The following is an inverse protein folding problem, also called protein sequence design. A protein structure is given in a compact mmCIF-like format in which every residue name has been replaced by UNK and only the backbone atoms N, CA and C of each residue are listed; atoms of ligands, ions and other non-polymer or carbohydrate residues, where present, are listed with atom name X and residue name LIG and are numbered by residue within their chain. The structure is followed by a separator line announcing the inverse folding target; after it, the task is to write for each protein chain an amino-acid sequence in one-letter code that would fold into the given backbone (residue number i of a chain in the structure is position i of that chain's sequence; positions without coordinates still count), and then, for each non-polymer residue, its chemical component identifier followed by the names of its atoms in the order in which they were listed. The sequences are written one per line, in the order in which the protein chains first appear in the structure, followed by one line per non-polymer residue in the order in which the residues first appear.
data_IF_030173706055
#
_entry.id   IF_030173706055
#
_cell.length_a   1.000
_cell.length_b   1.000
_cell.length_c   1.000
_cell.angle_alpha   90.00
_cell.angle_beta   90.00
_cell.angle_gamma   90.00
#
_symmetry.space_group_name_H-M   'P 1'
#
loop_
_entity.id
_entity.type
_entity.pdbx_description
1 polymer ?
#
# COMPACT_ATOMS: atom_id res chain seq x y z
N UNK A 1 18.67 22.98 18.27
CA UNK A 1 19.00 21.85 17.91
C UNK A 1 18.77 21.70 16.49
N UNK A 2 19.34 21.45 15.47
CA UNK A 2 18.85 21.26 14.15
C UNK A 2 19.09 19.64 14.09
N UNK A 3 17.64 19.19 14.07
CA UNK A 3 17.34 17.84 13.30
C UNK A 3 17.47 18.12 11.75
N UNK A 4 18.56 16.69 11.39
CA UNK A 4 18.13 16.67 9.85
C UNK A 4 18.01 15.21 9.39
N UNK A 5 17.39 15.14 8.11
CA UNK A 5 16.59 14.21 7.80
C UNK A 5 18.16 13.39 7.03
N UNK A 6 18.03 12.07 7.38
CA UNK A 6 19.42 11.37 6.49
C UNK A 6 18.54 10.22 5.77
N UNK A 7 18.65 9.99 4.38
CA UNK A 7 18.38 8.50 3.42
C UNK A 7 18.70 7.14 4.85
N UNK A 8 18.07 6.34 5.34
CA UNK A 8 18.00 5.37 6.32
C UNK A 8 18.56 4.12 5.40
N UNK A 9 17.61 3.51 4.21
CA UNK A 9 17.31 2.62 3.28
C UNK A 9 16.28 2.81 2.20
N UNK A 10 16.20 1.60 1.61
CA UNK A 10 15.21 1.66 0.77
C UNK A 10 14.10 -0.03 0.42
N UNK A 11 12.96 0.22 0.29
CA UNK A 11 12.03 -0.85 0.57
C UNK A 11 12.14 -0.73 -1.24
N UNK A 12 11.97 -2.33 -1.69
CA UNK A 12 12.46 -2.64 -3.12
C UNK A 12 11.51 -3.74 -3.04
N UNK A 13 10.66 -3.61 -4.52
CA UNK A 13 9.72 -5.04 -5.08
C UNK A 13 8.40 -4.23 -5.76
N UNK A 14 7.93 -3.23 -5.87
CA UNK A 14 6.99 -2.72 -6.97
C UNK A 14 7.79 -2.65 -8.53
N UNK A 15 6.75 -2.97 -9.48
CA UNK A 15 7.43 -2.99 -11.23
C UNK A 15 7.04 -1.62 -11.30
N UNK A 16 6.54 -0.51 -10.85
CA UNK A 16 5.84 0.68 -11.61
C UNK A 16 5.71 1.56 -10.57
N UNK A 17 5.78 3.04 -10.90
CA UNK A 17 6.16 3.56 -9.84
C UNK A 17 4.83 3.43 -8.45
N UNK A 18 5.81 3.80 -7.56
CA UNK A 18 5.02 4.04 -5.88
C UNK A 18 4.06 5.29 -6.07
N UNK A 19 2.98 4.90 -5.84
CA UNK A 19 1.98 5.58 -6.69
C UNK A 19 1.33 6.72 -4.82
N UNK A 20 1.07 5.98 -4.02
CA UNK A 20 0.96 5.90 -2.60
C UNK A 20 1.39 5.36 -1.96
N UNK A 21 1.92 6.01 -0.44
CA UNK A 21 2.09 5.17 0.89
C UNK A 21 1.00 5.19 2.29
N UNK A 22 0.19 4.42 2.84
CA UNK A 22 0.05 4.60 4.11
C UNK A 22 0.30 4.06 5.01
N UNK A 23 0.53 4.41 6.44
CA UNK A 23 0.80 4.07 7.86
C UNK A 23 -0.11 3.85 8.53
N UNK A 24 -0.16 2.87 9.23
CA UNK A 24 -1.27 2.80 10.90
C UNK A 24 -0.18 3.05 12.28
N UNK A 25 -0.85 3.59 13.13
CA UNK A 25 -0.20 3.99 14.32
C UNK A 25 -0.42 3.25 15.14
N UNK A 26 -0.73 2.22 15.16
CA UNK A 26 -1.21 1.24 16.09
C UNK A 26 0.18 -0.11 15.55
N UNK A 27 0.15 -0.33 14.08
CA UNK A 27 1.11 -1.12 13.93
C UNK A 27 2.49 -0.27 12.71
N UNK A 28 3.45 0.49 13.14
CA UNK A 28 4.09 1.14 12.99
C UNK A 28 5.41 0.51 12.00
N UNK A 29 5.76 -1.01 12.31
CA UNK A 29 6.03 -1.48 11.31
C UNK A 29 5.82 -2.05 10.05
N UNK A 30 4.41 -1.61 10.31
CA UNK A 30 3.50 -1.98 8.64
C UNK A 30 3.42 -0.78 8.11
N UNK A 31 3.91 -0.85 7.07
CA UNK A 31 3.56 0.32 5.82
C UNK A 31 2.97 -0.55 4.59
N UNK A 32 1.60 0.24 4.14
CA UNK A 32 1.16 -0.04 2.99
C UNK A 32 1.43 0.64 1.64
N UNK A 33 1.70 0.11 0.55
CA UNK A 33 2.22 0.94 -0.76
C UNK A 33 0.96 0.48 -1.99
N UNK A 34 0.93 1.72 -2.80
CA UNK A 34 0.27 1.28 -3.99
C UNK A 34 1.30 2.09 -4.71
N UNK A 35 0.77 1.24 -6.36
CA UNK A 35 1.60 1.24 -7.72
C UNK A 35 0.97 1.24 -9.32
N UNK A 36 1.55 1.90 -9.83
CA UNK A 36 1.11 1.24 -11.10
C UNK A 36 1.70 -0.02 -11.76
N UNK A 37 2.12 -0.74 -11.16
CA UNK A 37 2.32 -2.16 -11.50
C UNK A 37 1.01 -2.93 -11.12
N UNK A 38 -0.52 -2.08 -10.62
CA UNK A 38 -1.36 -2.79 -10.47
C UNK A 38 -1.57 -3.50 -9.21
N UNK A 39 -0.44 -3.48 -8.47
CA UNK A 39 -0.47 -4.13 -6.93
C UNK A 39 -0.29 -2.79 -5.85
N UNK A 40 -1.02 -3.41 -4.81
CA UNK A 40 -0.57 -3.02 -3.11
C UNK A 40 0.53 -4.21 -3.15
N UNK A 41 1.70 -3.43 -1.77
CA UNK A 41 2.49 -4.05 -1.18
C UNK A 41 2.29 -3.81 0.40
N UNK A 42 1.92 -4.86 1.17
CA UNK A 42 2.06 -4.56 2.67
C UNK A 42 3.66 -5.40 2.47
N UNK A 43 4.51 -3.98 3.80
CA UNK A 43 5.80 -4.00 4.04
C UNK A 43 6.21 -4.45 5.37
N UNK A 44 6.42 -5.18 5.82
CA UNK A 44 7.14 -5.01 7.37
C UNK A 44 8.58 -4.34 7.28
N UNK A 45 8.93 -3.37 8.60
CA UNK A 45 10.19 -2.80 8.23
C UNK A 45 10.71 -3.50 9.11
N UNK A 46 11.62 -3.95 8.62
CA UNK A 46 12.78 -4.28 9.98
C UNK A 46 13.97 -2.76 10.32
N UNK A 47 14.16 -2.27 9.87
CA UNK A 47 15.03 -1.22 9.60
C UNK A 47 16.57 -1.46 9.62
N UNK A 48 16.76 -1.93 8.94
CA UNK A 48 18.27 -2.41 8.38
C UNK A 48 18.42 -1.61 7.50
N UNK A 49 19.45 -1.11 7.55
CA UNK A 49 19.93 -0.05 6.26
C UNK A 49 20.67 -0.62 4.91
N UNK A 50 20.85 -1.50 5.05
CA UNK A 50 20.54 -2.67 3.38
C UNK A 50 19.35 -2.64 2.92
N UNK A 51 17.97 -3.62 3.81
CA UNK A 51 17.26 -3.01 3.37
C UNK A 51 16.43 -2.87 4.63
N UNK A 52 16.09 -1.96 4.40
CA UNK A 52 14.67 -1.12 5.54
C UNK A 52 13.40 -1.88 5.96
N UNK A 53 12.40 -3.12 4.87
CA UNK A 53 11.58 -3.90 5.47
C UNK A 53 11.27 -4.65 4.19
N UNK A 54 10.51 -5.72 4.44
CA UNK A 54 10.50 -6.85 3.10
C UNK A 54 9.31 -7.15 3.32
N UNK A 55 8.66 -7.47 1.39
CA UNK A 55 7.38 -7.21 1.10
C UNK A 55 6.76 -8.29 1.81
N UNK A 56 5.83 -8.31 3.23
CA UNK A 56 5.31 -9.47 3.24
C UNK A 56 3.81 -10.13 2.54
N UNK A 57 3.10 -9.22 2.09
CA UNK A 57 1.93 -9.33 0.99
C UNK A 57 2.11 -8.29 -0.60
N UNK A 58 1.34 -9.39 -1.07
CA UNK A 58 1.07 -8.67 -2.48
C UNK A 58 -0.27 -8.65 -2.73
N UNK A 59 -1.08 -8.11 -2.76
CA UNK A 59 -2.43 -7.87 -3.33
C UNK A 59 -2.82 -7.52 -4.70
N UNK A 60 -2.96 -8.48 -5.14
CA UNK A 60 -3.82 -8.22 -6.80
C UNK A 60 -4.75 -7.81 -6.80
N UNK A 61 -5.59 -7.71 -8.01
CA UNK A 61 -6.93 -7.78 -8.38
C UNK A 61 -7.24 -6.43 -9.84
N UNK A 62 -6.72 -5.56 -8.97
CA UNK A 62 -6.99 -4.07 -9.98
C UNK A 62 -6.63 -4.40 -11.85
N UNK A 63 -7.15 -3.61 -12.64
CA UNK A 63 -6.71 -4.33 -13.80
C UNK A 63 -5.81 -2.89 -14.46
N UNK A 64 -6.60 -1.66 -14.00
CA UNK A 64 -4.94 -0.71 -13.96
C UNK A 64 -4.42 -0.31 -12.89
N UNK A 65 -3.69 1.00 -13.29
CA UNK A 65 -2.76 1.43 -12.41
C UNK A 65 -3.50 2.07 -11.02
N UNK A 66 -3.38 1.71 -9.66
CA UNK A 66 -3.77 2.22 -8.49
C UNK A 66 -3.08 3.40 -7.98
N UNK A 67 -3.97 4.32 -8.09
CA UNK A 67 -3.64 5.94 -7.94
C UNK A 67 -3.57 6.29 -6.55
N UNK A 68 -4.28 5.64 -5.72
CA UNK A 68 -4.04 5.88 -3.81
C UNK A 68 -4.64 4.84 -2.92
N UNK A 69 -3.87 4.42 -1.82
CA UNK A 69 -4.56 3.94 -1.11
C UNK A 69 -4.62 4.46 0.32
N UNK A 70 -5.46 4.28 1.72
CA UNK A 70 -5.40 4.39 2.62
C UNK A 70 -5.59 3.26 3.55
N UNK A 71 -5.23 3.19 5.01
CA UNK A 71 -5.60 2.08 5.89
C UNK A 71 -6.52 1.92 6.57
N UNK A 72 -7.30 1.77 7.29
CA UNK A 72 -8.26 1.97 8.09
C UNK A 72 -7.03 1.99 9.57
N UNK A 73 -7.92 3.02 10.76
CA UNK A 73 -7.22 2.69 11.88
C UNK A 73 -6.82 1.57 12.81
N UNK A 74 -7.74 0.47 12.62
CA UNK A 74 -7.45 -0.45 13.11
C UNK A 74 -6.15 -1.36 12.64
N UNK A 75 -6.32 -1.05 11.46
CA UNK A 75 -5.30 -1.64 10.55
C UNK A 75 -5.70 -3.14 10.12
N UNK A 76 -7.12 -3.63 10.13
CA UNK A 76 -7.28 -4.52 9.77
C UNK A 76 -7.60 -4.34 7.94
N UNK A 77 -7.80 -3.43 7.48
CA UNK A 77 -8.28 -2.59 6.46
C UNK A 77 -7.70 -2.12 5.25
N UNK A 78 -7.25 -1.90 4.22
CA UNK A 78 -6.72 -1.10 3.46
C UNK A 78 -7.88 -0.97 2.47
N UNK A 79 -8.42 0.08 1.93
CA UNK A 79 -9.09 0.63 0.69
C UNK A 79 -8.39 1.45 -0.14
N UNK A 80 -8.17 0.93 -1.12
CA UNK A 80 -7.57 1.45 -2.74
C UNK A 80 -8.40 1.80 -3.67
N UNK A 81 -7.57 2.90 -4.55
CA UNK A 81 -8.62 3.39 -5.64
C UNK A 81 -7.78 3.56 -6.72
N UNK A 82 -8.54 2.88 -8.19
CA UNK A 82 -7.99 2.53 -9.34
C UNK A 82 -8.32 3.01 -10.54
N UNK A 83 -7.37 3.29 -11.08
CA UNK A 83 -7.91 3.83 -12.93
C UNK A 83 -8.67 2.69 -13.79
N UNK A 84 -8.88 1.85 -13.13
CA UNK A 84 -9.96 0.63 -13.50
C UNK A 84 -10.79 0.86 -13.19
N UNK A 85 -11.30 2.34 -12.87
CA UNK A 85 -12.56 2.69 -12.17
C UNK A 85 -13.70 2.16 -11.02
N UNK A 86 -12.50 1.57 -10.32
CA UNK A 86 -12.94 0.92 -9.00
C UNK A 86 -12.38 0.93 -7.70
N UNK A 87 -12.97 1.53 -6.38
CA UNK A 87 -12.17 1.25 -4.91
C UNK A 87 -12.29 -0.36 -4.95
N UNK A 88 -11.44 -0.78 -4.05
CA UNK A 88 -11.13 -2.18 -3.18
C UNK A 88 -11.13 -1.94 -2.21
N UNK A 89 -11.73 -2.66 -1.34
CA UNK A 89 -11.59 -3.03 0.11
C UNK A 89 -10.78 -4.46 0.34
N UNK A 90 -9.85 -4.57 1.10
CA UNK A 90 -8.96 -5.53 1.16
C UNK A 90 -8.93 -5.57 2.74
N UNK A 91 -9.32 -6.94 2.98
CA UNK A 91 -8.80 -7.33 4.53
C UNK A 91 -7.64 -7.83 4.74
N UNK A 92 -6.66 -7.59 5.24
CA UNK A 92 -5.20 -7.44 5.62
C UNK A 92 -4.90 -8.49 6.44
N UNK A 93 -5.72 -8.98 7.47
CA UNK A 93 -5.32 -10.17 7.87
C UNK A 93 -5.61 -11.32 6.96
N UNK A 94 -6.70 -11.69 6.41
CA UNK A 94 -6.73 -12.45 5.58
C UNK A 94 -6.23 -12.94 4.45
N UNK A 95 -5.98 -11.75 3.64
CA UNK A 95 -4.85 -11.05 2.94
C UNK A 95 -5.73 -11.10 1.71
N UNK A 96 -7.10 -10.96 1.10
CA UNK A 96 -8.00 -10.91 -0.02
C UNK A 96 -8.81 -9.69 -0.56
N UNK A 97 -8.87 -9.28 -0.92
CA UNK A 97 -10.04 -8.59 -1.50
C UNK A 97 -11.50 -8.91 -0.90
N UNK A 98 -12.36 -8.26 -0.26
CA UNK A 98 -13.25 -8.45 0.28
C UNK A 98 -14.90 -7.58 -0.70
N UNK A 99 -14.37 -6.55 -0.70
CA UNK A 99 -15.65 -5.89 -1.46
C UNK A 99 -14.56 -5.25 -2.54
N UNK A 100 -15.82 -4.75 -3.73
CA UNK A 100 -15.59 -3.89 -5.19
C UNK A 100 -16.08 -2.89 -4.89
N UNK A 101 -16.24 -1.58 -5.22
CA UNK A 101 -16.90 -0.34 -5.61
C UNK A 101 -16.93 0.07 -6.92
N UNK A 102 -17.67 0.20 -7.22
CA UNK A 102 -17.97 -0.01 -9.02
C UNK A 102 -18.37 1.36 -9.53
N UNK A 103 -18.92 1.71 -11.00
CA UNK A 103 -20.06 3.03 -11.32
C UNK A 103 -18.96 4.19 -11.07
N UNK A 104 -17.69 4.48 -10.90
CA UNK A 104 -17.09 5.70 -10.99
C UNK A 104 -16.98 6.22 -12.58
N UNK A 105 -17.93 6.21 -13.79
CA UNK A 105 -17.84 6.62 -14.91
C UNK A 105 -18.34 7.82 -14.88
N UNK A 106 -17.83 8.65 -16.06
CA UNK A 106 -18.20 9.93 -16.10
C UNK A 106 -19.88 9.95 -16.70
N UNK A 107 -20.80 10.29 -15.31
CA UNK A 107 -22.12 10.95 -16.09
C UNK A 107 -22.11 11.84 -16.57
#
# INVERSE_FOLDING_TARGET
MTETLQLRGTLRGHNGWVTQIATNPKYPDMILSSSRDKTLIVWKLTRDEANYGIPQKRLYGHSHFISDVVLSSDGNYALSGSWDKTLRLWDLAAGRTTRRFEDHTKV
#
